data_IF_393616164465
#
_entry.id   IF_393616164465
#
_cell.length_a   1.000
_cell.length_b   1.000
_cell.length_c   1.000
_cell.angle_alpha   90.00
_cell.angle_beta   90.00
_cell.angle_gamma   90.00
#
_symmetry.space_group_name_H-M   'P 1'
#
loop_
_entity.id
_entity.type
_entity.pdbx_description
1 polymer ?
#
# COMPACT_ATOMS: atom_id res chain seq x y z
N UNK A 1 -14.72 -4.69 -31.30
CA UNK A 1 -13.76 -5.18 -30.62
C UNK A 1 -14.06 -7.07 -30.30
N UNK A 2 -13.30 -7.80 -30.89
CA UNK A 2 -13.27 -8.99 -30.98
C UNK A 2 -13.10 -9.67 -29.50
N UNK A 3 -13.54 -11.10 -29.79
CA UNK A 3 -14.16 -11.48 -28.58
C UNK A 3 -12.99 -12.36 -27.64
N UNK A 4 -11.90 -12.40 -28.76
CA UNK A 4 -10.47 -12.97 -28.16
C UNK A 4 -9.67 -12.03 -27.28
N UNK A 5 -9.97 -10.76 -27.50
CA UNK A 5 -9.24 -9.43 -26.70
C UNK A 5 -9.73 -9.19 -25.42
N UNK A 6 -11.31 -10.08 -25.15
CA UNK A 6 -11.92 -10.00 -23.79
C UNK A 6 -11.59 -11.32 -22.87
N UNK A 7 -11.30 -12.08 -23.28
CA UNK A 7 -10.71 -13.25 -22.64
C UNK A 7 -9.15 -12.76 -22.06
N UNK A 8 -8.16 -12.33 -23.16
CA UNK A 8 -6.84 -11.75 -22.82
C UNK A 8 -6.82 -10.81 -21.88
N UNK A 9 -7.77 -9.87 -21.87
CA UNK A 9 -7.82 -8.64 -20.84
C UNK A 9 -8.05 -9.40 -19.24
N UNK A 10 -9.40 -10.10 -19.29
CA UNK A 10 -9.74 -11.03 -18.31
C UNK A 10 -8.99 -11.42 -16.76
N UNK A 11 -7.98 -11.96 -18.14
CA UNK A 11 -6.80 -13.20 -17.47
C UNK A 11 -5.47 -11.89 -17.15
N UNK A 12 -5.41 -10.99 -17.65
CA UNK A 12 -4.29 -9.63 -17.29
C UNK A 12 -4.64 -9.51 -16.08
N UNK A 13 -6.48 -9.15 -15.83
CA UNK A 13 -7.05 -8.48 -14.81
C UNK A 13 -6.71 -9.19 -13.75
N UNK A 14 -7.16 -11.12 -13.57
CA UNK A 14 -6.78 -11.47 -12.36
C UNK A 14 -5.73 -11.48 -12.33
N UNK A 15 -4.52 -12.22 -12.98
CA UNK A 15 -3.19 -12.00 -12.82
C UNK A 15 -3.17 -10.64 -11.63
N UNK A 16 -3.09 -9.39 -12.32
CA UNK A 16 -2.86 -8.08 -11.64
C UNK A 16 -3.46 -8.27 -10.01
N UNK A 17 -4.92 -8.66 -10.00
CA UNK A 17 -5.29 -8.49 -8.95
C UNK A 17 -4.79 -9.83 -7.55
N UNK A 18 -4.56 -10.93 -8.36
CA UNK A 18 -3.87 -11.48 -7.65
C UNK A 18 -2.92 -11.02 -6.80
N UNK A 19 -1.40 -10.75 -7.75
CA UNK A 19 -0.59 -9.71 -7.26
C UNK A 19 -0.56 -8.51 -6.44
N UNK A 20 -1.59 -7.86 -6.74
CA UNK A 20 -1.78 -7.36 -5.29
C UNK A 20 -2.40 -7.94 -4.29
N UNK A 21 -3.35 -8.37 -4.59
CA UNK A 21 -2.93 -9.31 -3.04
C UNK A 21 -2.27 -10.06 -2.53
N UNK A 22 -1.34 -10.80 -3.12
CA UNK A 22 -0.17 -11.22 -2.43
C UNK A 22 0.51 -9.78 -1.75
N UNK A 23 0.32 -8.55 -2.59
CA UNK A 23 1.43 -7.27 -2.00
C UNK A 23 0.38 -6.86 -0.16
N UNK A 24 -0.47 -7.22 -0.10
CA UNK A 24 -1.42 -6.74 0.84
C UNK A 24 -1.19 -7.70 1.60
N UNK A 25 -0.90 -9.61 1.15
CA UNK A 25 -0.46 -10.28 2.39
C UNK A 25 0.92 -10.26 2.76
N UNK A 26 2.18 -9.05 2.29
CA UNK A 26 3.40 -9.17 2.78
C UNK A 26 3.28 -7.78 3.66
N UNK A 27 2.52 -6.99 3.22
CA UNK A 27 1.75 -5.94 4.47
C UNK A 27 1.83 -6.41 5.61
N UNK A 28 0.95 -7.89 5.87
CA UNK A 28 0.79 -8.34 7.06
C UNK A 28 2.15 -8.73 7.56
N UNK A 29 2.89 -8.87 6.99
CA UNK A 29 4.16 -9.11 7.68
C UNK A 29 5.43 -8.36 8.18
N UNK A 30 4.49 -7.10 8.24
CA UNK A 30 5.12 -5.89 8.66
C UNK A 30 5.30 -6.07 9.95
N UNK A 31 4.38 -7.06 11.23
CA UNK A 31 4.68 -7.74 12.36
C UNK A 31 5.92 -8.07 12.73
N UNK A 32 6.48 -8.70 11.95
CA UNK A 32 7.90 -9.12 11.82
C UNK A 32 9.46 -8.41 11.67
N UNK A 33 8.64 -7.02 11.25
CA UNK A 33 9.78 -5.86 11.17
C UNK A 33 9.88 -4.98 12.56
N UNK A 34 8.42 -5.53 12.97
CA UNK A 34 8.88 -4.41 13.70
C UNK A 34 9.60 -4.41 15.11
N UNK A 35 9.96 -5.48 15.64
CA UNK A 35 10.91 -6.03 16.41
C UNK A 35 12.25 -5.51 16.31
N UNK A 36 12.74 -5.76 14.57
CA UNK A 36 14.14 -5.07 14.01
C UNK A 36 13.70 -3.61 14.34
N UNK A 37 12.79 -3.17 13.70
CA UNK A 37 12.47 -1.90 13.36
C UNK A 37 12.93 -1.09 15.34
N UNK A 38 12.39 -1.63 15.98
CA UNK A 38 12.35 -1.17 17.46
C UNK A 38 13.59 -0.73 17.91
N UNK A 39 14.47 -1.87 17.44
CA UNK A 39 15.71 -2.05 17.76
C UNK A 39 16.81 -1.12 16.88
N UNK A 40 16.45 -0.59 15.69
CA UNK A 40 16.93 0.30 14.72
C UNK A 40 17.43 1.90 15.20
N UNK A 41 15.74 2.36 15.81
CA UNK A 41 14.88 3.47 16.02
C UNK A 41 14.94 3.63 17.55
N UNK A 42 15.27 2.91 18.41
CA UNK A 42 15.63 3.10 20.24
C UNK A 42 14.55 3.22 20.36
N UNK A 43 13.09 2.80 19.78
CA UNK A 43 11.47 2.84 19.79
C UNK A 43 10.52 1.81 20.45
N UNK A 44 9.84 2.05 21.30
CA UNK A 44 8.71 0.80 21.68
C UNK A 44 8.68 0.20 20.43
N UNK A 45 8.31 -0.97 20.37
CA UNK A 45 7.41 -2.08 19.46
C UNK A 45 6.21 -1.27 19.33
N UNK A 46 5.25 -0.83 20.18
CA UNK A 46 4.08 -0.60 20.85
C UNK A 46 3.91 1.14 19.41
N UNK A 47 4.97 1.98 19.11
CA UNK A 47 5.09 2.99 18.38
C UNK A 47 5.44 2.85 17.20
N UNK A 48 5.84 1.19 16.38
CA UNK A 48 6.59 0.69 15.09
C UNK A 48 5.08 0.09 15.09
N UNK A 49 4.38 -0.42 16.09
CA UNK A 49 2.58 -1.05 15.51
C UNK A 49 1.94 -0.02 15.11
N UNK A 50 1.95 1.60 15.77
CA UNK A 50 1.02 2.49 15.41
C UNK A 50 1.57 3.23 13.88
N UNK A 51 2.27 2.94 13.70
CA UNK A 51 2.38 2.90 12.13
C UNK A 51 1.40 2.00 10.94
N UNK A 52 1.65 0.97 11.73
CA UNK A 52 0.98 0.33 10.84
C UNK A 52 -1.24 0.30 11.35
N UNK A 53 -1.14 0.86 12.00
CA UNK A 53 -2.65 0.95 12.64
C UNK A 53 -3.24 2.51 11.52
N UNK A 54 -1.91 3.41 11.43
CA UNK A 54 -2.33 4.40 10.40
C UNK A 54 -2.24 3.85 9.30
N UNK A 55 -1.79 2.88 8.84
CA UNK A 55 -1.40 2.47 7.37
C UNK A 55 -2.49 1.33 7.12
N UNK A 56 -3.15 1.13 8.24
CA UNK A 56 -5.15 0.39 7.99
C UNK A 56 -6.19 1.29 7.93
N UNK A 57 -5.81 2.96 8.52
CA UNK A 57 -6.33 3.82 8.32
C UNK A 57 -6.98 4.39 7.33
N UNK A 58 -5.67 4.90 6.65
CA UNK A 58 -5.33 5.28 5.63
C UNK A 58 -5.70 4.38 4.39
N UNK A 59 -5.85 3.06 4.57
CA UNK A 59 -6.52 1.64 3.39
C UNK A 59 -7.99 1.96 3.74
N UNK A 60 -8.34 1.97 4.52
CA UNK A 60 -9.77 2.63 5.12
C UNK A 60 -10.53 3.65 4.24
N UNK A 61 -9.33 4.66 4.54
CA UNK A 61 -10.02 5.95 3.66
C UNK A 61 -9.73 5.75 2.74
N UNK A 62 -8.80 5.59 1.86
CA UNK A 62 -8.44 5.43 0.72
C UNK A 62 -9.65 4.48 -0.05
N UNK A 63 -9.70 3.42 0.63
CA UNK A 63 -10.55 2.88 -0.44
C UNK A 63 -12.35 2.86 -0.20
N UNK A 64 -12.55 3.99 0.61
CA UNK A 64 -13.92 4.55 0.56
C UNK A 64 -14.02 5.90 -0.79
N UNK A 65 -12.63 6.40 -0.96
CA UNK A 65 -12.60 7.18 -1.68
C UNK A 65 -12.37 7.15 -3.13
N UNK A 66 -11.91 5.73 -3.33
CA UNK A 66 -11.08 5.02 -4.79
C UNK A 66 -12.36 4.69 -5.45
N UNK A 67 -13.13 4.30 -5.00
CA UNK A 67 -14.32 4.05 -5.88
C UNK A 67 -15.20 5.41 -6.58
N UNK A 68 -14.74 6.27 -5.98
CA UNK A 68 -15.34 7.80 -6.44
C UNK A 68 -14.69 8.31 -7.33
N UNK A 69 -13.50 8.24 -7.25
CA UNK A 69 -12.04 8.33 -7.79
C UNK A 69 -11.82 7.59 -9.36
N UNK A 70 -11.98 6.16 -9.02
CA UNK A 70 -12.07 5.30 -9.91
C UNK A 70 -13.81 5.74 -11.08
N UNK A 71 -15.15 5.94 -10.73
CA UNK A 71 -15.95 6.24 -11.47
C UNK A 71 -15.27 7.86 -12.56
N UNK A 72 -14.49 8.59 -11.69
CA UNK A 72 -14.33 10.10 -12.35
C UNK A 72 -13.10 9.99 -13.25
N UNK A 73 -11.97 9.35 -12.77
CA UNK A 73 -10.92 9.34 -13.75
C UNK A 73 -10.66 7.96 -14.44
N UNK A 74 -11.36 7.15 -14.15
CA UNK A 74 -11.14 5.79 -14.80
C UNK A 74 -9.88 4.43 -13.84
N UNK A 75 -10.73 3.37 -13.40
CA UNK A 75 -9.79 2.68 -13.40
C UNK A 75 -8.43 2.31 -13.26
N UNK A 76 -7.88 2.50 -14.85
CA UNK A 76 -6.89 2.04 -14.84
C UNK A 76 -5.69 3.27 -14.80
N UNK A 77 -6.29 4.79 -14.21
CA UNK A 77 -5.47 6.13 -13.97
C UNK A 77 -5.43 5.65 -12.58
N UNK A 78 -6.21 5.29 -12.18
CA UNK A 78 -6.34 5.35 -10.55
C UNK A 78 -5.61 4.37 -9.78
N UNK A 79 -5.04 3.57 -10.39
CA UNK A 79 -4.72 1.94 -10.03
C UNK A 79 -3.13 2.32 -10.44
N UNK A 80 -2.75 2.80 -11.66
CA UNK A 80 -1.20 3.44 -11.75
C UNK A 80 -1.05 4.08 -10.93
N UNK A 81 -1.82 5.61 -10.29
CA UNK A 81 -1.44 6.31 -9.11
C UNK A 81 -1.07 5.63 -8.24
N UNK A 82 -1.72 4.95 -7.56
CA UNK A 82 -2.20 4.37 -6.34
C UNK A 82 -0.62 2.90 -6.07
N UNK A 83 0.02 2.66 -7.20
CA UNK A 83 1.08 1.60 -7.47
C UNK A 83 2.26 2.66 -7.54
N UNK A 84 2.69 3.69 -7.76
CA UNK A 84 3.47 4.06 -8.03
C UNK A 84 3.25 5.44 -6.55
N UNK A 85 2.48 5.65 -5.80
CA UNK A 85 2.21 6.29 -4.61
C UNK A 85 3.10 5.17 -3.69
N UNK A 86 2.72 4.08 -3.47
CA UNK A 86 2.98 3.11 -2.42
C UNK A 86 4.57 2.31 -2.52
N UNK A 87 4.90 2.39 -4.14
CA UNK A 87 6.53 2.18 -4.29
C UNK A 87 7.16 3.60 -4.25
N UNK A 88 6.83 4.28 -4.02
CA UNK A 88 7.30 5.93 -3.25
C UNK A 88 7.18 5.60 -1.95
N UNK A 89 5.93 5.86 -1.29
CA UNK A 89 6.08 5.18 0.23
C UNK A 89 6.49 3.86 0.76
N UNK A 90 6.81 3.18 0.38
CA UNK A 90 7.72 1.82 0.63
C UNK A 90 9.16 2.54 0.63
N UNK A 91 9.97 3.59 -0.59
CA UNK A 91 11.00 3.84 -1.01
C UNK A 91 11.80 5.04 0.59
N UNK A 92 10.81 5.87 0.25
CA UNK A 92 10.85 6.71 1.75
C UNK A 92 11.38 5.71 2.94
N UNK A 93 10.12 4.85 3.23
CA UNK A 93 10.07 3.77 4.27
C UNK A 93 11.26 3.59 4.69
N UNK A 94 12.17 3.21 3.65
CA UNK A 94 13.41 2.08 3.85
C UNK A 94 14.75 3.28 4.27
N UNK A 95 14.22 4.79 3.95
CA UNK A 95 15.54 6.01 4.29
C UNK A 95 14.77 6.37 5.48
N UNK A 96 13.92 6.21 5.98
CA UNK A 96 13.00 6.79 7.20
C UNK A 96 14.28 6.53 8.32
N UNK A 97 15.17 7.32 8.81
CA UNK A 97 15.82 7.29 10.07
C UNK A 97 14.71 8.15 11.54
N UNK A 98 13.92 8.71 11.27
CA UNK A 98 12.79 9.01 12.03
C UNK A 98 11.37 8.08 12.55
N UNK A 99 10.80 8.10 14.07
CA UNK A 99 9.57 7.55 13.94
C UNK A 99 8.90 8.33 13.00
N UNK A 100 8.91 9.44 13.34
CA UNK A 100 8.04 10.52 13.07
C UNK A 100 7.42 10.20 10.95
N UNK A 101 8.70 10.13 10.26
CA UNK A 101 8.90 10.03 9.04
C UNK A 101 8.50 8.55 9.16
N UNK A 102 9.04 7.64 9.91
CA UNK A 102 8.06 6.31 9.39
C UNK A 102 6.74 6.38 9.71
N UNK A 103 6.45 6.90 10.29
CA UNK A 103 4.56 7.25 10.83
C UNK A 103 3.86 7.76 9.32
N UNK A 104 4.60 8.83 8.69
CA UNK A 104 4.19 9.54 7.39
C UNK A 104 4.58 8.88 5.91
N UNK A 105 5.54 8.06 6.51
CA UNK A 105 5.80 7.26 4.69
C UNK A 105 5.08 6.23 4.86
N UNK A 106 5.28 5.35 6.24
CA UNK A 106 4.90 3.41 6.36
C UNK A 106 3.07 3.56 6.73
N UNK A 107 3.28 4.32 7.24
CA UNK A 107 1.59 4.85 8.04
C UNK A 107 0.55 5.32 6.53
N UNK A 108 1.07 7.00 6.57
CA UNK A 108 0.58 7.31 5.66
C UNK A 108 0.47 7.32 4.03
N UNK A 109 1.56 7.72 3.92
CA UNK A 109 1.84 7.27 2.27
C UNK A 109 1.46 5.72 2.15
N UNK A 110 1.69 4.90 2.19
CA UNK A 110 1.72 3.37 2.14
C UNK A 110 0.31 3.32 2.07
N UNK A 111 -0.48 3.53 3.26
CA UNK A 111 -1.79 3.51 3.01
C UNK A 111 -2.72 4.21 2.38
N UNK A 112 -2.89 5.54 1.53
CA UNK A 112 -3.28 6.40 0.33
C UNK A 112 -2.90 6.03 -0.64
#
# INVERSE_FOLDING_TARGET
MTPSNYQRTRWLTLIGTIITQFALGSVYTWSLFNGALSAKLDAPVSQVAFSFGLLSLGLAISSSVAGKLQERFGVKRVTMASGILLGLGFFLTAHSDNLMMLWLSAGVLVGL
#
